data_IF_074552405970
#
_entry.id   IF_074552405970
#
_cell.length_a   1.000
_cell.length_b   1.000
_cell.length_c   1.000
_cell.angle_alpha   90.00
_cell.angle_beta   90.00
_cell.angle_gamma   90.00
#
_symmetry.space_group_name_H-M   'P 1'
#
loop_
_entity.id
_entity.type
_entity.pdbx_description
1 polymer ?
#
# COMPACT_ATOMS: atom_id res chain seq x y z
N UNK A 1 1.16 -17.84 -10.27
CA UNK A 1 2.11 -17.75 -9.38
C UNK A 1 2.31 -18.08 -7.98
N UNK A 2 2.81 -18.75 -7.13
CA UNK A 2 2.31 -18.46 -5.75
C UNK A 2 2.76 -17.08 -5.19
N UNK A 3 1.88 -16.73 -4.50
CA UNK A 3 2.35 -15.49 -3.55
C UNK A 3 3.49 -15.81 -2.13
N UNK A 4 4.57 -14.46 -2.63
CA UNK A 4 5.65 -14.69 -1.70
C UNK A 4 4.76 -14.88 -0.38
N UNK A 5 5.07 -15.90 0.73
CA UNK A 5 4.51 -15.45 2.01
C UNK A 5 5.77 -14.55 2.80
N UNK A 6 5.56 -13.65 3.34
CA UNK A 6 5.90 -12.89 4.37
C UNK A 6 6.21 -13.22 5.14
N UNK A 7 5.18 -14.07 5.91
CA UNK A 7 5.70 -14.83 7.56
C UNK A 7 7.30 -15.52 7.29
N UNK A 8 7.13 -16.53 6.31
CA UNK A 8 8.40 -17.46 6.15
C UNK A 8 9.64 -16.57 5.62
N UNK A 9 9.36 -15.36 5.03
CA UNK A 9 10.55 -14.44 4.93
C UNK A 9 11.21 -14.32 6.23
N UNK A 10 10.32 -13.46 7.19
CA UNK A 10 10.62 -12.83 8.51
C UNK A 10 11.25 -14.35 8.81
N UNK A 11 10.66 -15.40 9.16
CA UNK A 11 11.29 -16.92 9.59
C UNK A 11 12.89 -17.21 9.21
N UNK A 12 12.92 -17.00 7.79
CA UNK A 12 14.24 -16.75 7.19
C UNK A 12 15.40 -15.83 7.41
N UNK A 13 14.63 -14.88 7.69
CA UNK A 13 15.87 -13.45 8.35
C UNK A 13 15.92 -13.62 9.65
N UNK A 14 15.26 -14.19 10.73
CA UNK A 14 15.83 -14.46 11.86
C UNK A 14 16.43 -16.20 11.99
N UNK A 15 16.13 -16.86 11.30
CA UNK A 15 17.40 -17.96 11.32
C UNK A 15 18.85 -17.47 10.28
N UNK A 16 18.84 -16.75 9.67
CA UNK A 16 19.65 -16.15 9.11
C UNK A 16 21.15 -15.29 10.33
N UNK A 17 20.19 -14.40 11.05
CA UNK A 17 20.51 -13.59 12.13
C UNK A 17 21.30 -14.94 13.47
N UNK A 18 20.50 -15.64 13.47
CA UNK A 18 20.94 -16.60 14.24
C UNK A 18 21.81 -17.58 14.41
N UNK A 19 21.90 -17.87 12.97
CA UNK A 19 22.91 -18.50 12.34
C UNK A 19 24.29 -17.91 12.16
N UNK A 20 24.14 -16.66 11.68
CA UNK A 20 25.58 -15.50 11.73
C UNK A 20 25.61 -15.41 13.22
N UNK A 21 24.82 -15.28 14.32
CA UNK A 21 25.64 -15.14 15.99
C UNK A 21 26.25 -16.75 16.08
N UNK A 22 25.63 -17.48 15.53
CA UNK A 22 26.78 -18.78 16.18
C UNK A 22 28.23 -18.79 15.33
N UNK A 23 28.34 -18.68 13.72
CA UNK A 23 29.27 -18.26 13.85
C UNK A 23 30.34 -17.35 14.15
N UNK A 24 29.18 -16.60 14.93
CA UNK A 24 30.53 -15.28 15.41
C UNK A 24 30.84 -15.72 16.94
N UNK A 25 30.19 -16.27 17.53
CA UNK A 25 30.85 -17.22 19.27
C UNK A 25 31.88 -17.94 18.39
N UNK A 26 31.58 -18.75 17.29
CA UNK A 26 32.62 -20.17 17.20
C UNK A 26 33.88 -19.44 16.75
N UNK A 27 33.97 -18.31 15.73
CA UNK A 27 35.31 -17.63 15.78
C UNK A 27 35.64 -16.75 17.17
N UNK A 28 35.09 -16.37 17.75
CA UNK A 28 35.54 -15.88 19.20
C UNK A 28 35.85 -16.61 20.39
N UNK A 29 35.27 -17.95 20.24
CA UNK A 29 36.03 -18.73 21.15
C UNK A 29 37.71 -19.53 20.91
N UNK A 30 38.37 -19.03 20.36
CA UNK A 30 39.75 -18.54 20.95
C UNK A 30 40.07 -19.94 20.48
N UNK A 31 41.41 -20.44 21.13
CA UNK A 31 42.21 -21.63 21.10
C UNK A 31 41.83 -22.65 22.32
N UNK A 32 40.66 -22.45 22.81
CA UNK A 32 39.78 -23.89 23.81
C UNK A 32 39.39 -24.88 23.24
N UNK A 33 39.03 -24.72 21.83
CA UNK A 33 38.81 -26.18 21.12
C UNK A 33 39.84 -26.49 20.05
N UNK A 34 40.27 -27.52 20.14
CA UNK A 34 41.13 -27.87 18.90
C UNK A 34 40.59 -27.56 17.37
N UNK A 35 41.60 -27.12 16.84
CA UNK A 35 41.47 -26.48 15.11
C UNK A 35 40.45 -27.34 14.49
N UNK A 36 40.43 -28.34 14.17
CA UNK A 36 39.87 -29.66 13.42
C UNK A 36 38.47 -29.45 13.74
N UNK A 37 37.97 -29.41 14.87
CA UNK A 37 36.79 -29.08 15.22
C UNK A 37 35.90 -28.13 15.36
N UNK A 38 36.89 -27.26 15.93
CA UNK A 38 35.90 -25.52 15.49
C UNK A 38 35.95 -25.28 13.90
N UNK A 39 36.92 -26.17 12.78
CA UNK A 39 36.41 -26.02 11.52
C UNK A 39 35.26 -26.67 10.59
N UNK A 40 35.38 -27.79 11.24
CA UNK A 40 34.12 -28.81 11.05
C UNK A 40 32.69 -27.98 11.52
N UNK A 41 33.02 -27.68 12.71
CA UNK A 41 31.52 -27.12 13.32
C UNK A 41 31.10 -25.55 12.38
N UNK A 42 32.36 -24.87 12.41
CA UNK A 42 31.81 -23.68 11.37
C UNK A 42 31.71 -23.94 9.78
N UNK A 43 31.98 -25.29 8.82
CA UNK A 43 31.45 -25.79 7.97
C UNK A 43 30.17 -26.05 8.15
N UNK A 44 29.50 -26.95 8.94
CA UNK A 44 28.17 -27.15 9.17
C UNK A 44 27.18 -25.62 9.30
N UNK A 45 27.81 -25.18 9.79
CA UNK A 45 26.87 -23.44 10.22
C UNK A 45 27.00 -22.96 8.92
N UNK A 46 27.98 -22.61 8.69
CA UNK A 46 28.01 -22.29 6.90
C UNK A 46 27.47 -22.71 5.98
N UNK A 47 27.27 -23.99 5.65
CA UNK A 47 26.49 -24.74 4.75
C UNK A 47 24.88 -24.54 5.36
N UNK A 48 24.52 -24.40 6.41
CA UNK A 48 22.98 -23.98 6.63
C UNK A 48 22.73 -22.56 6.49
N UNK A 49 23.84 -21.47 6.78
CA UNK A 49 23.75 -20.25 6.33
C UNK A 49 23.21 -20.14 4.80
N UNK A 50 24.25 -20.71 4.01
CA UNK A 50 24.05 -21.09 2.73
C UNK A 50 22.54 -21.09 1.66
N UNK A 51 22.20 -22.37 2.75
CA UNK A 51 20.75 -23.03 2.33
C UNK A 51 19.69 -21.80 2.70
N UNK A 52 20.08 -21.03 3.73
CA UNK A 52 18.76 -19.94 4.21
C UNK A 52 19.05 -18.86 2.86
N UNK A 53 20.49 -18.50 3.10
CA UNK A 53 20.81 -17.47 2.01
C UNK A 53 19.99 -17.63 0.65
N UNK A 54 20.18 -18.87 -0.12
CA UNK A 54 19.60 -19.40 -1.22
C UNK A 54 17.97 -19.35 -1.28
N UNK A 55 17.23 -19.93 -0.04
CA UNK A 55 15.86 -19.78 0.14
C UNK A 55 15.34 -18.21 0.03
N UNK A 56 16.06 -17.08 0.89
CA UNK A 56 16.20 -15.83 0.56
C UNK A 56 15.72 -15.29 -0.48
N UNK A 57 17.02 -15.77 -1.53
CA UNK A 57 17.20 -15.36 -2.81
C UNK A 57 16.12 -15.75 -3.92
N UNK A 58 15.41 -17.03 -3.34
CA UNK A 58 14.19 -17.12 -4.49
C UNK A 58 13.29 -16.52 -4.20
N UNK A 59 12.96 -16.12 -2.60
CA UNK A 59 11.88 -15.35 -2.24
C UNK A 59 12.05 -13.89 -2.51
N UNK A 60 13.36 -13.08 -2.72
CA UNK A 60 13.34 -12.23 -3.24
C UNK A 60 13.16 -12.00 -4.69
N UNK A 61 13.52 -13.02 -5.40
CA UNK A 61 13.61 -12.65 -7.13
C UNK A 61 12.10 -12.82 -7.28
N UNK A 62 11.22 -13.41 -6.31
CA UNK A 62 9.40 -13.81 -6.37
C UNK A 62 8.81 -12.30 -5.84
N UNK A 63 9.52 -11.68 -5.51
CA UNK A 63 9.23 -10.41 -4.72
C UNK A 63 9.36 -9.37 -5.81
N UNK A 64 10.69 -9.06 -6.41
CA UNK A 64 11.13 -8.28 -7.59
C UNK A 64 10.17 -8.72 -9.04
N UNK A 65 10.32 -9.78 -9.34
CA UNK A 65 9.07 -10.39 -10.25
C UNK A 65 7.28 -9.87 -10.05
N UNK A 66 7.36 -9.57 -9.27
CA UNK A 66 5.64 -8.84 -8.64
C UNK A 66 5.98 -7.68 -8.25
N UNK A 67 6.69 -6.92 -7.98
CA UNK A 67 6.77 -5.16 -7.82
C UNK A 67 7.16 -5.02 -9.52
N UNK A 68 7.84 -5.69 -10.09
CA UNK A 68 7.83 -5.33 -11.42
C UNK A 68 6.44 -5.65 -12.42
N UNK A 69 6.22 -6.31 -12.15
CA UNK A 69 3.94 -6.37 -12.55
C UNK A 69 3.51 -5.65 -11.78
N UNK A 70 3.73 -5.41 -10.66
CA UNK A 70 3.13 -3.73 -9.96
C UNK A 70 3.33 -2.49 -10.31
N UNK A 71 3.90 -2.37 -11.07
CA UNK A 71 4.80 -1.42 -12.08
C UNK A 71 4.56 -0.48 -12.84
N UNK A 72 4.53 -2.26 -13.93
CA UNK A 72 3.16 -2.19 -14.93
C UNK A 72 1.94 -1.78 -14.81
N UNK A 73 1.38 -2.01 -13.90
CA UNK A 73 -0.27 -2.22 -13.46
C UNK A 73 0.08 -0.56 -13.35
N UNK A 74 0.98 0.17 -12.28
CA UNK A 74 0.64 1.42 -12.33
C UNK A 74 0.90 2.57 -13.42
N UNK A 75 1.61 2.04 -14.70
CA UNK A 75 2.26 2.84 -15.66
C UNK A 75 0.74 2.96 -16.46
N UNK A 76 -0.29 1.50 -16.42
CA UNK A 76 -1.27 1.32 -17.05
C UNK A 76 -2.75 2.20 -16.58
N UNK A 77 -2.67 2.52 -15.10
CA UNK A 77 -3.43 3.08 -14.83
C UNK A 77 -3.28 4.63 -15.13
N UNK A 78 -2.09 4.99 -14.90
CA UNK A 78 -1.55 6.64 -15.15
C UNK A 78 -1.51 6.88 -16.62
N UNK A 79 -1.69 6.10 -17.18
CA UNK A 79 -1.91 6.21 -18.77
C UNK A 79 -3.36 6.67 -18.92
N UNK A 80 -4.20 5.91 -18.28
CA UNK A 80 -5.51 5.83 -18.32
C UNK A 80 -6.10 6.78 -17.61
N UNK A 81 -5.29 6.97 -16.68
CA UNK A 81 -5.88 8.41 -15.89
C UNK A 81 -5.95 9.81 -17.01
N UNK A 82 -4.54 9.43 -17.43
CA UNK A 82 -4.51 10.78 -18.54
C UNK A 82 -5.41 10.98 -19.87
N UNK A 83 -5.37 9.48 -20.23
CA UNK A 83 -6.23 9.43 -21.29
C UNK A 83 -8.00 9.87 -20.94
N UNK A 84 -8.62 10.14 -19.76
CA UNK A 84 -9.40 10.58 -19.08
C UNK A 84 -9.30 11.67 -19.18
N UNK A 85 -8.35 12.35 -18.47
CA UNK A 85 -8.20 13.62 -18.26
C UNK A 85 -7.90 14.42 -19.56
N UNK A 86 -7.27 13.53 -20.81
CA UNK A 86 -7.52 14.44 -22.53
C UNK A 86 -9.33 14.59 -22.52
N UNK A 87 -9.56 13.41 -22.48
CA UNK A 87 -11.42 12.97 -22.75
C UNK A 87 -12.15 14.50 -21.97
N UNK A 88 -11.75 14.34 -21.13
CA UNK A 88 -12.37 15.88 -20.22
C UNK A 88 -12.11 16.99 -20.75
N UNK A 89 -11.16 17.13 -21.23
CA UNK A 89 -10.63 18.13 -21.48
C UNK A 89 -10.85 19.12 -23.06
N UNK A 90 -11.20 17.62 -23.58
CA UNK A 90 -11.81 17.57 -25.31
C UNK A 90 -13.70 17.67 -25.00
N UNK A 91 -14.14 17.32 -24.20
CA UNK A 91 -15.59 17.31 -23.88
C UNK A 91 -15.50 18.96 -23.48
N UNK A 92 -15.06 19.50 -22.85
CA UNK A 92 -15.06 20.76 -21.91
C UNK A 92 -14.53 21.85 -23.11
N UNK A 93 -13.54 21.33 -24.25
CA UNK A 93 -13.88 22.43 -25.55
C UNK A 93 -15.30 22.43 -26.63
N UNK A 94 -15.64 20.95 -26.36
CA UNK A 94 -16.48 20.70 -27.34
C UNK A 94 -17.65 21.48 -26.57
N UNK A 95 -18.10 21.88 -25.60
CA UNK A 95 -19.15 22.36 -24.64
C UNK A 95 -18.39 23.97 -25.19
N UNK A 96 -17.40 24.52 -25.20
CA UNK A 96 -17.11 25.92 -25.12
C UNK A 96 -17.04 26.70 -26.76
N UNK A 97 -17.10 25.53 -27.60
CA UNK A 97 -17.43 25.45 -29.01
C UNK A 97 -18.91 25.79 -29.77
N UNK A 98 -20.26 25.01 -28.65
CA UNK A 98 -21.04 25.03 -28.44
C UNK A 98 -21.52 23.64 -29.34
N UNK A 99 -20.82 22.88 -29.52
CA UNK A 99 -20.83 21.40 -30.11
C UNK A 99 -21.71 20.57 -29.00
N UNK A 100 -21.74 21.00 -27.69
CA UNK A 100 -22.18 20.30 -26.51
C UNK A 100 -23.05 20.92 -26.10
N UNK A 101 -24.72 20.55 -25.21
CA UNK A 101 -25.72 21.46 -24.68
C UNK A 101 -24.83 20.81 -23.55
N UNK A 102 -25.50 21.81 -22.22
CA UNK A 102 -25.25 21.71 -20.96
C UNK A 102 -25.46 20.55 -20.48
N UNK A 103 -26.75 19.78 -20.92
CA UNK A 103 -26.77 18.17 -20.26
C UNK A 103 -26.14 17.18 -20.81
N UNK A 104 -25.89 17.41 -21.92
CA UNK A 104 -25.03 16.35 -22.44
C UNK A 104 -23.49 16.59 -21.95
N UNK A 105 -22.72 17.77 -22.03
CA UNK A 105 -21.43 17.95 -21.63
C UNK A 105 -21.46 17.71 -20.27
N UNK A 106 -22.50 18.09 -19.32
CA UNK A 106 -22.52 17.31 -17.73
C UNK A 106 -22.26 15.95 -17.52
N UNK A 107 -23.06 15.01 -18.14
CA UNK A 107 -23.39 13.60 -18.07
C UNK A 107 -21.60 12.90 -18.96
N UNK A 108 -21.21 13.62 -20.02
CA UNK A 108 -19.74 13.38 -20.35
C UNK A 108 -19.05 13.67 -19.51
N UNK A 109 -18.54 15.20 -18.75
CA UNK A 109 -17.91 15.39 -17.79
C UNK A 109 -18.12 14.53 -16.14
N UNK A 110 -18.97 14.50 -16.10
CA UNK A 110 -19.05 13.61 -14.65
C UNK A 110 -18.79 12.26 -15.09
N UNK A 111 -19.03 11.09 -15.99
CA UNK A 111 -18.40 10.12 -16.99
C UNK A 111 -16.54 10.27 -16.61
N UNK A 112 -16.13 11.12 -16.98
CA UNK A 112 -14.68 11.21 -17.56
C UNK A 112 -14.22 11.37 -16.17
N UNK A 113 -14.88 12.73 -14.95
CA UNK A 113 -14.43 12.82 -13.38
C UNK A 113 -14.06 11.56 -13.12
N UNK A 114 -15.40 10.70 -13.01
CA UNK A 114 -15.73 8.63 -12.51
C UNK A 114 -14.71 8.41 -12.88
N UNK A 115 -14.18 8.48 -14.12
CA UNK A 115 -13.18 7.32 -14.21
C UNK A 115 -11.72 7.79 -14.56
N UNK A 116 -11.31 9.34 -13.89
CA UNK A 116 -10.19 10.21 -13.70
C UNK A 116 -10.05 9.11 -11.45
N UNK A 117 -11.13 9.41 -11.27
CA UNK A 117 -11.14 9.28 -9.77
C UNK A 117 -10.86 8.08 -9.80
N UNK A 118 -11.70 6.95 -10.29
CA UNK A 118 -11.29 5.41 -10.30
C UNK A 118 -10.15 5.07 -10.35
N UNK A 119 -8.91 5.47 -11.41
CA UNK A 119 -7.25 4.91 -12.17
C UNK A 119 -6.59 5.67 -10.60
N UNK A 120 -6.94 7.05 -10.09
CA UNK A 120 -6.06 7.30 -9.22
C UNK A 120 -6.27 6.77 -8.15
N UNK A 121 -7.25 6.42 -7.28
CA UNK A 121 -7.60 5.31 -6.34
C UNK A 121 -7.02 3.90 -6.49
N UNK A 122 -6.73 3.49 -7.89
CA UNK A 122 -6.26 2.48 -8.09
C UNK A 122 -4.91 2.93 -8.14
N UNK A 123 -4.10 3.89 -8.32
CA UNK A 123 -2.91 4.28 -8.71
C UNK A 123 -2.27 3.89 -7.18
N UNK A 124 -3.44 4.72 -6.40
CA UNK A 124 -2.62 4.58 -4.36
C UNK A 124 -2.56 2.84 -4.40
N UNK A 125 -3.68 2.33 -4.20
CA UNK A 125 -3.66 0.92 -4.08
C UNK A 125 -2.56 0.04 -4.64
N UNK A 126 -1.80 0.27 -5.94
CA UNK A 126 -1.15 -0.41 -6.62
C UNK A 126 0.27 0.29 -5.82
N UNK A 127 0.45 1.49 -5.64
CA UNK A 127 1.56 2.23 -5.36
C UNK A 127 2.05 1.79 -3.51
N UNK A 128 1.07 1.84 -2.56
CA UNK A 128 0.82 1.38 -1.41
C UNK A 128 1.46 -0.66 -1.46
N UNK A 129 0.79 -1.56 -2.24
CA UNK A 129 1.51 -2.86 -2.44
C UNK A 129 2.88 -2.61 -3.00
N UNK A 130 3.54 -1.44 -3.93
CA UNK A 130 4.76 -1.68 -4.13
C UNK A 130 5.59 -1.44 -3.33
N UNK A 131 5.46 -0.24 -2.47
CA UNK A 131 5.62 0.80 -1.14
C UNK A 131 6.18 -0.79 -0.74
N UNK A 132 5.68 -1.71 0.12
CA UNK A 132 5.69 -2.80 0.90
C UNK A 132 6.54 -4.06 0.10
N UNK A 133 6.14 -4.47 -0.80
CA UNK A 133 7.70 -4.79 -1.71
C UNK A 133 8.97 -4.30 -1.43
N UNK A 134 9.22 -3.23 -2.05
CA UNK A 134 9.80 -2.78 -2.07
C UNK A 134 10.80 -2.85 -0.30
N UNK A 135 10.03 -2.58 0.95
CA UNK A 135 10.65 -2.55 2.20
C UNK A 135 11.37 -3.97 2.25
N UNK A 136 10.10 -5.09 2.16
CA UNK A 136 10.46 -6.47 2.24
C UNK A 136 11.58 -6.59 1.35
N UNK A 137 12.14 -6.45 0.18
CA UNK A 137 13.12 -6.66 -0.65
C UNK A 137 14.47 -5.81 -0.39
N UNK A 138 14.22 -5.10 0.38
CA UNK A 138 15.39 -4.29 1.01
C UNK A 138 15.78 -4.88 2.92
N UNK A 139 14.76 -6.03 3.33
CA UNK A 139 15.27 -6.31 4.56
C UNK A 139 15.47 -7.83 4.05
N UNK A 140 16.01 -8.43 3.13
CA UNK A 140 16.40 -9.23 2.40
C UNK A 140 17.61 -9.16 1.97
N UNK A 141 18.14 -8.20 1.29
CA UNK A 141 19.15 -7.49 0.64
C UNK A 141 20.19 -7.43 2.03
N UNK A 142 19.36 -6.23 2.60
CA UNK A 142 20.56 -5.96 3.99
C UNK A 142 20.94 -6.91 4.64
N UNK A 143 22.63 -7.02 4.95
CA UNK A 143 23.53 -7.48 6.02
C UNK A 143 22.78 -7.74 6.95
N UNK A 144 22.83 -9.51 7.50
CA UNK A 144 22.62 -10.07 8.85
C UNK A 144 23.19 -8.68 10.07
N UNK A 145 22.14 -8.55 10.63
CA UNK A 145 22.37 -7.59 11.66
C UNK A 145 23.66 -8.38 13.12
N UNK A 146 24.35 -7.93 13.22
CA UNK A 146 25.71 -8.63 14.30
C UNK A 146 24.73 -8.41 15.44
N UNK A 147 24.52 -9.42 15.98
CA UNK A 147 23.53 -9.55 17.18
C UNK A 147 24.50 -8.86 18.15
N UNK A 148 24.26 -7.63 19.12
CA UNK A 148 24.83 -7.14 20.27
C UNK A 148 24.49 -8.13 21.09
N UNK A 149 25.54 -9.56 21.69
CA UNK A 149 25.03 -10.00 22.87
C UNK A 149 25.16 -8.68 23.93
N UNK A 150 23.53 -8.80 24.44
CA UNK A 150 23.57 -7.56 25.58
C UNK A 150 24.74 -8.18 26.44
N UNK A 151 25.21 -7.50 26.53
CA UNK A 151 26.59 -8.02 28.09
C UNK A 151 25.21 -7.94 29.50
N UNK A 152 25.67 -9.01 29.80
CA UNK A 152 25.43 -9.04 31.09
C UNK A 152 26.56 -8.42 31.54
N UNK A 153 27.01 -7.55 32.00
CA UNK A 153 27.37 -7.28 32.61
C UNK A 153 27.49 -7.43 34.62
N UNK A 154 28.31 -8.62 34.20
CA UNK A 154 28.99 -8.94 35.52
C UNK A 154 29.40 -8.10 36.27
N UNK A 155 28.64 -7.02 37.26
CA UNK A 155 29.21 -6.46 38.09
C UNK A 155 30.04 -6.82 39.00
N UNK A 156 30.94 -7.36 38.72
CA UNK A 156 31.94 -8.18 39.87
C UNK A 156 32.12 -7.05 41.01
N UNK A 157 31.13 -6.97 41.83
CA UNK A 157 31.41 -6.40 43.09
C UNK A 157 32.30 -7.08 43.98
N UNK A 158 33.30 -6.66 44.11
CA UNK A 158 34.38 -7.12 45.04
C UNK A 158 33.99 -6.38 45.82
N UNK A 159 33.29 -7.14 47.36
CA UNK A 159 33.26 -7.06 48.48
C UNK A 159 33.14 -8.64 49.51
N UNK A 160 34.41 -8.56 50.20
CA UNK A 160 34.06 -8.92 51.36
C UNK A 160 33.69 -10.00 51.78
N UNK A 161 34.11 -11.16 52.16
CA UNK A 161 33.45 -12.15 53.09
C UNK A 161 34.02 -12.10 54.50
N UNK A 162 32.28 -11.74 55.21
CA UNK A 162 32.57 -11.95 56.69
C UNK A 162 31.42 -12.91 57.37
N UNK A 163 31.63 -13.60 58.11
CA UNK A 163 30.61 -14.55 58.80
C UNK A 163 29.88 -14.29 60.25
N UNK A 164 28.96 -13.81 60.21
CA UNK A 164 28.22 -14.15 62.12
C UNK A 164 26.90 -14.87 61.93
N UNK A 165 27.30 -15.66 62.74
CA UNK A 165 26.19 -16.47 62.96
C UNK A 165 24.68 -16.05 63.09
N UNK A 166 23.54 -16.87 63.16
CA UNK A 166 22.49 -17.19 63.66
C UNK A 166 21.99 -17.09 64.63
N UNK A 167 20.34 -16.03 64.37
CA UNK A 167 19.52 -16.17 65.21
C UNK A 167 18.00 -15.89 64.47
N UNK A 168 17.19 -17.01 64.51
CA UNK A 168 15.82 -16.91 64.34
C UNK A 168 14.93 -17.46 65.87
N UNK A 169 13.93 -17.72 66.04
CA UNK A 169 12.91 -16.42 65.52
C UNK A 169 11.99 -15.41 66.74
N UNK A 170 10.97 -14.89 66.52
CA UNK A 170 9.85 -14.72 67.64
C UNK A 170 8.53 -13.56 66.39
N UNK A 171 7.41 -13.99 66.97
CA UNK A 171 6.56 -13.64 65.72
C UNK A 171 5.66 -12.44 66.86
N UNK A 172 4.82 -11.44 65.82
CA UNK A 172 3.62 -10.95 66.38
C UNK A 172 3.43 -9.87 65.39
N UNK A 173 2.42 -9.18 64.88
CA UNK A 173 1.25 -8.96 64.60
C UNK A 173 0.77 -8.11 64.09
N UNK A 174 -0.65 -7.96 63.25
CA UNK A 174 -1.51 -7.27 62.77
C UNK A 174 -0.60 -5.76 62.19
N UNK A 175 -0.93 -5.40 61.16
CA UNK A 175 -2.17 -4.72 60.51
C UNK A 175 -2.58 -4.86 58.94
N UNK A 176 -3.51 -4.90 58.49
CA UNK A 176 -4.01 -4.98 57.27
C UNK A 176 -4.67 -3.51 56.97
N UNK A 177 -4.41 -3.44 55.66
CA UNK A 177 -5.03 -2.30 54.66
C UNK A 177 -4.69 -2.70 53.64
N UNK A 178 -6.44 -2.73 52.99
CA UNK A 178 -6.58 -3.18 51.67
C UNK A 178 -6.52 -1.97 50.93
N UNK A 179 -6.12 -2.15 49.70
CA UNK A 179 -6.72 -1.20 48.85
C UNK A 179 -6.94 -1.91 47.45
N UNK A 180 -7.99 -2.64 47.26
CA UNK A 180 -8.36 -2.80 45.89
C UNK A 180 -7.98 -1.92 44.86
N UNK A 181 -7.16 -2.63 44.05
CA UNK A 181 -7.12 -1.66 42.67
C UNK A 181 -7.74 -2.59 41.31
N UNK A 182 -8.98 -2.12 41.32
CA UNK A 182 -9.84 -2.65 39.76
C UNK A 182 -8.75 -2.83 38.86
N UNK A 183 -9.41 -4.38 38.17
CA UNK A 183 -9.75 -4.62 36.91
C UNK A 183 -9.03 -3.51 36.13
N UNK A 184 -7.71 -4.04 35.64
CA UNK A 184 -7.21 -3.71 34.43
C UNK A 184 -8.11 -4.83 33.23
N UNK A 185 -9.21 -4.17 32.51
CA UNK A 185 -9.25 -5.14 31.43
C UNK A 185 -7.91 -5.86 30.58
N UNK A 186 -8.03 -6.92 30.60
CA UNK A 186 -7.66 -7.53 29.50
C UNK A 186 -8.41 -7.17 28.29
N UNK A 187 -7.50 -5.97 27.15
CA UNK A 187 -7.96 -5.63 25.97
C UNK A 187 -7.42 -7.20 25.22
N UNK A 188 -8.49 -7.93 24.89
CA UNK A 188 -8.54 -8.88 23.46
C UNK A 188 -7.83 -8.20 22.33
N UNK A 189 -6.28 -8.22 22.20
CA UNK A 189 -5.78 -8.19 20.88
C UNK A 189 -6.44 -9.21 19.94
N UNK A 190 -7.69 -8.40 19.20
CA UNK A 190 -8.24 -9.16 18.37
C UNK A 190 -9.02 -8.49 17.69
N UNK A 191 -7.50 -7.94 17.01
CA UNK A 191 -7.63 -6.95 15.30
C UNK A 191 -7.44 -8.08 14.22
N UNK A 192 -7.46 -7.58 13.41
CA UNK A 192 -7.47 -8.00 11.79
C UNK A 192 -6.87 -9.83 11.90
N UNK A 193 -7.75 -10.61 11.85
CA UNK A 193 -7.96 -12.25 10.74
C UNK A 193 -9.08 -12.00 9.88
N UNK A 194 -10.20 -10.95 10.22
CA UNK A 194 -10.93 -10.61 9.23
C UNK A 194 -10.70 -10.14 7.95
N UNK A 195 -9.74 -8.79 7.53
CA UNK A 195 -9.32 -8.90 6.69
C UNK A 195 -8.44 -9.20 5.50
N UNK A 196 -8.02 -10.40 5.57
CA UNK A 196 -7.33 -11.56 4.88
C UNK A 196 -8.54 -12.92 4.33
N UNK A 197 -9.63 -12.88 4.88
CA UNK A 197 -10.46 -13.78 4.60
C UNK A 197 -11.57 -12.91 3.35
N UNK A 198 -11.44 -11.93 2.73
CA UNK A 198 -12.38 -11.24 1.74
C UNK A 198 -11.80 -11.79 0.44
N UNK A 199 -10.62 -12.79 0.07
CA UNK A 199 -10.48 -12.81 -1.60
C UNK A 199 -10.06 -13.87 -1.29
N UNK A 200 -10.81 -15.06 -0.82
CA UNK A 200 -10.97 -16.34 -1.07
C UNK A 200 -12.15 -16.96 -1.23
N UNK A 201 -12.69 -16.73 -2.46
CA UNK A 201 -14.18 -17.52 -2.63
C UNK A 201 -13.93 -17.30 -4.46
N UNK A 202 -13.13 -18.67 -5.23
CA UNK A 202 -13.71 -18.61 -6.62
C UNK A 202 -14.95 -19.96 -5.84
N UNK A 203 -15.74 -19.18 -6.37
CA UNK A 203 -17.58 -20.34 -6.52
C UNK A 203 -17.37 -21.39 -7.46
N UNK A 204 -17.40 -22.41 -6.94
CA UNK A 204 -16.99 -23.70 -7.73
C UNK A 204 -18.95 -23.88 -8.03
N UNK A 205 -19.34 -23.30 -9.20
CA UNK A 205 -20.62 -23.43 -9.98
C UNK A 205 -20.58 -24.71 -10.05
N UNK A 206 -21.42 -25.60 -8.98
CA UNK A 206 -21.75 -26.80 -9.45
C UNK A 206 -23.22 -27.05 -10.50
N UNK A 207 -22.16 -27.50 -11.25
CA UNK A 207 -23.21 -27.95 -12.54
C UNK A 207 -24.17 -28.96 -12.39
N UNK A 208 -25.11 -28.60 -11.46
CA UNK A 208 -26.19 -29.60 -11.05
C UNK A 208 -27.74 -28.78 -11.23
N UNK A 209 -28.87 -29.24 -11.67
CA UNK A 209 -30.28 -28.61 -11.99
C UNK A 209 -30.61 -27.31 -12.44
N UNK A 210 -31.14 -26.82 -13.68
CA UNK A 210 -31.76 -26.84 -14.50
C UNK A 210 -31.96 -27.48 -15.85
N UNK A 211 -32.90 -28.67 -15.82
CA UNK A 211 -33.24 -29.62 -16.59
C UNK A 211 -34.39 -29.25 -16.39
N UNK A 212 -35.38 -28.50 -17.02
CA UNK A 212 -36.95 -28.48 -17.26
C UNK A 212 -37.55 -27.07 -17.81
N UNK A 213 -38.06 -27.48 -18.68
CA UNK A 213 -39.12 -26.61 -19.96
C UNK A 213 -39.41 -25.54 -20.42
N UNK A 214 -38.79 -25.11 -21.78
CA UNK A 214 -40.03 -24.38 -22.45
C UNK A 214 -39.78 -24.35 -24.09
N UNK A 215 -40.57 -24.85 -24.81
CA UNK A 215 -41.32 -24.94 -25.65
C UNK A 215 -40.77 -23.97 -26.66
N UNK A 216 -41.41 -24.81 -28.31
CA UNK A 216 -41.24 -24.29 -29.34
C UNK A 216 -41.77 -23.16 -29.63
N UNK A 217 -40.56 -22.28 -29.97
CA UNK A 217 -41.08 -20.92 -31.07
C UNK A 217 -40.15 -21.05 -32.08
N UNK A 218 -40.39 -20.90 -33.06
CA UNK A 218 -39.39 -20.59 -34.39
C UNK A 218 -40.01 -19.54 -34.87
N UNK A 219 -38.77 -18.45 -35.08
CA UNK A 219 -39.09 -17.41 -35.88
C UNK A 219 -38.14 -17.34 -36.79
N UNK A 220 -38.96 -17.22 -38.08
CA UNK A 220 -38.50 -17.29 -39.80
C UNK A 220 -37.18 -16.23 -39.82
N UNK A 221 -36.23 -16.65 -40.73
CA UNK A 221 -35.08 -15.50 -41.06
C UNK A 221 -35.65 -14.65 -41.95
N UNK A 222 -35.93 -13.61 -42.27
CA UNK A 222 -35.84 -12.74 -43.13
C UNK A 222 -34.52 -13.02 -44.14
N UNK A 223 -34.91 -13.31 -45.38
CA UNK A 223 -34.50 -13.15 -46.60
C UNK A 223 -33.36 -12.42 -47.37
N UNK A 224 -31.81 -13.05 -47.75
CA UNK A 224 -31.15 -12.47 -48.67
C UNK A 224 -31.69 -10.98 -49.52
N UNK A 225 -30.72 -10.09 -49.25
CA UNK A 225 -30.58 -8.90 -50.55
C UNK A 225 -29.24 -9.04 -51.26
N UNK A 226 -29.44 -9.34 -51.89
CA UNK A 226 -28.19 -9.64 -53.01
C UNK A 226 -27.79 -8.60 -53.30
N UNK A 227 -26.30 -7.82 -53.68
CA UNK A 227 -25.55 -7.12 -54.09
C UNK A 227 -24.38 -6.18 -54.14
N UNK A 228 -23.86 -6.49 -54.33
CA UNK A 228 -22.33 -5.71 -54.88
C UNK A 228 -20.87 -6.28 -54.27
N UNK A 229 -20.02 -6.61 -55.76
CA UNK A 229 -18.72 -7.07 -55.04
C UNK A 229 -17.35 -6.30 -54.87
N UNK A 230 -16.96 -6.01 -54.03
CA UNK A 230 -15.84 -5.12 -53.47
C UNK A 230 -14.71 -6.10 -53.44
N UNK A 231 -13.97 -7.29 -54.25
CA UNK A 231 -13.18 -8.26 -53.66
C UNK A 231 -11.88 -7.59 -53.76
N UNK A 232 -11.45 -6.87 -52.69
CA UNK A 232 -10.18 -6.08 -52.59
C UNK A 232 -9.15 -7.66 -52.63
N UNK A 233 -8.34 -7.64 -54.05
CA UNK A 233 -7.16 -8.33 -53.61
C UNK A 233 -6.02 -8.02 -53.73
N UNK A 234 -5.22 -8.36 -52.51
CA UNK A 234 -4.12 -8.52 -51.92
C UNK A 234 -2.76 -9.08 -53.19
N UNK A 235 -2.61 -7.15 -53.70
CA UNK A 235 -1.23 -7.14 -54.63
C UNK A 235 -0.27 -7.53 -53.91
N UNK A 236 0.64 -8.55 -54.31
CA UNK A 236 2.09 -8.87 -54.28
C UNK A 236 2.70 -7.97 -55.54
N UNK A 237 3.25 -7.00 -55.04
CA UNK A 237 3.98 -6.29 -55.78
C UNK A 237 5.57 -5.72 -54.95
N UNK A 238 6.59 -6.69 -54.61
CA UNK A 238 7.49 -6.12 -54.73
C UNK A 238 7.84 -4.57 -55.52
N UNK A 239 8.78 -3.56 -54.51
CA UNK A 239 9.33 -2.45 -54.98
C UNK A 239 10.31 -3.05 -55.33
N UNK A 240 11.30 -2.56 -56.38
CA UNK A 240 12.96 -2.20 -57.07
C UNK A 240 13.66 -1.67 -55.86
N UNK A 241 14.89 -2.30 -55.04
CA UNK A 241 15.79 -1.92 -54.78
C UNK A 241 15.93 -0.48 -55.08
N UNK A 242 16.05 0.69 -54.32
CA UNK A 242 16.92 2.10 -54.64
C UNK A 242 17.59 2.06 -53.60
N UNK A 243 19.01 1.87 -53.98
CA UNK A 243 20.41 2.44 -53.75
C UNK A 243 20.28 3.78 -52.83
N UNK A 244 19.76 3.91 -52.03
CA UNK A 244 20.27 5.12 -51.19
C UNK A 244 21.67 5.34 -50.79
N UNK A 245 22.16 5.96 -51.42
CA UNK A 245 23.43 6.66 -51.15
C UNK A 245 22.96 7.91 -50.20
N UNK A 246 23.44 7.63 -48.82
CA UNK A 246 23.48 8.63 -47.91
C UNK A 246 24.37 9.76 -47.98
N UNK A 247 23.93 10.78 -48.16
CA UNK A 247 24.92 12.11 -48.54
C UNK A 247 25.21 12.70 -47.13
N UNK A 248 26.85 12.14 -46.72
CA UNK A 248 27.21 12.46 -45.78
C UNK A 248 27.03 14.00 -45.42
N UNK A 249 26.33 14.34 -44.84
CA UNK A 249 26.20 16.09 -43.83
C UNK A 249 27.24 16.25 -43.02
N UNK A 250 28.52 17.06 -43.90
CA UNK A 250 29.48 17.65 -43.45
C UNK A 250 28.64 18.73 -42.22
N UNK A 251 29.25 18.45 -40.94
CA UNK A 251 29.47 19.44 -39.50
C UNK A 251 30.15 20.51 -40.07
N UNK A 252 29.57 21.87 -40.31
CA UNK A 252 30.18 23.08 -40.09
C UNK A 252 30.19 23.44 -38.44
N UNK A 253 31.16 22.99 -37.70
CA UNK A 253 31.85 23.39 -36.63
C UNK A 253 31.98 25.09 -36.75
N UNK A 254 30.69 25.95 -36.07
CA UNK A 254 31.10 27.08 -35.68
C UNK A 254 29.65 27.28 -34.34
N UNK A 255 30.42 27.55 -33.24
CA UNK A 255 30.08 28.06 -32.11
C UNK A 255 30.47 29.89 -32.05
N UNK A 256 29.00 30.48 -31.71
CA UNK A 256 29.24 31.88 -31.20
C UNK A 256 28.82 31.65 -30.27
N UNK A 257 30.14 31.97 -29.11
CA UNK A 257 29.96 32.35 -27.78
C UNK A 257 29.37 33.59 -27.88
N UNK A 258 28.43 33.95 -27.57
CA UNK A 258 27.92 35.49 -26.82
C UNK A 258 26.60 35.42 -26.55
N UNK A 259 26.38 35.02 -25.57
CA UNK A 259 24.91 35.46 -24.86
C UNK A 259 25.99 36.12 -23.62
N UNK A 260 25.62 37.29 -23.78
CA UNK A 260 25.70 38.68 -22.08
C UNK A 260 24.04 38.36 -21.58
N UNK A 261 24.15 37.98 -20.27
CA UNK A 261 22.87 38.47 -19.64
C UNK A 261 22.79 39.87 -19.42
N UNK A 262 21.59 40.36 -20.11
CA UNK A 262 21.00 41.73 -19.95
C UNK A 262 20.78 41.55 -18.21
N UNK A 263 21.16 42.51 -17.84
CA UNK A 263 20.51 42.88 -16.30
C UNK A 263 19.07 43.77 -16.39
N UNK A 264 18.40 42.87 -15.29
CA UNK A 264 17.07 43.00 -14.88
C UNK A 264 16.97 44.35 -14.27
N UNK A 265 16.28 45.71 -15.14
CA UNK A 265 16.32 46.77 -14.06
C UNK A 265 15.34 46.63 -12.34
N UNK A 266 15.50 46.99 -11.38
CA UNK A 266 15.22 46.52 -10.32
C UNK A 266 13.81 46.71 -10.32
N UNK A 267 12.40 46.09 -10.28
CA UNK A 267 11.34 46.02 -10.15
C UNK A 267 11.48 46.74 -8.12
N UNK A 268 11.54 47.63 -7.77
CA UNK A 268 10.72 48.29 -6.73
C UNK A 268 9.83 47.83 -6.51
N UNK A 269 9.50 47.19 -5.16
CA UNK A 269 8.60 46.54 -4.87
C UNK A 269 7.99 47.60 -3.89
N UNK A 270 6.75 47.96 -4.05
CA UNK A 270 5.74 49.01 -2.93
C UNK A 270 5.66 48.57 -1.77
N UNK A 271 5.99 49.11 -0.66
CA UNK A 271 5.77 48.97 0.75
C UNK A 271 4.16 49.04 0.93
N UNK A 272 4.03 47.95 1.78
CA UNK A 272 2.52 47.64 1.87
C UNK A 272 2.04 48.75 3.03
N UNK A 273 1.37 49.17 2.62
CA UNK A 273 0.65 50.34 3.62
C UNK A 273 -0.45 49.84 4.78
N UNK A 274 -0.34 49.88 6.12
CA UNK A 274 -0.56 49.08 6.84
C UNK A 274 -2.45 50.04 7.13
N UNK A 275 -3.41 49.11 7.08
CA UNK A 275 -5.04 49.35 6.87
C UNK A 275 -4.95 49.49 8.54
N UNK A 276 -6.20 50.44 8.66
CA UNK A 276 -6.64 50.55 10.11
C UNK A 276 -6.95 49.70 10.48
N UNK A 277 -7.40 49.45 11.99
CA UNK A 277 -7.91 48.65 13.01
C UNK A 277 -9.33 48.75 12.84
N UNK A 278 -9.97 48.03 12.50
CA UNK A 278 -11.66 47.97 12.40
C UNK A 278 -11.99 47.23 13.69
N UNK A 279 -12.67 47.78 15.18
CA UNK A 279 -12.92 47.40 15.67
C UNK A 279 -14.02 46.18 15.65
N UNK A 280 -14.11 45.28 16.39
CA UNK A 280 -15.53 44.56 16.15
C UNK A 280 -16.81 44.84 17.36
N UNK A 281 -17.76 45.32 16.72
CA UNK A 281 -18.87 45.81 17.42
C UNK A 281 -19.84 44.16 18.04
N UNK A 282 -19.76 44.23 18.95
CA UNK A 282 -20.83 42.85 19.29
C UNK A 282 -22.37 43.39 19.16
N UNK A 283 -23.07 42.96 18.24
CA UNK A 283 -24.44 42.92 18.41
C UNK A 283 -25.40 41.53 18.03
N UNK A 284 -25.72 40.79 19.43
CA UNK A 284 -26.68 40.70 19.31
C UNK A 284 -26.85 39.32 20.86
N UNK A 285 -27.36 40.63 21.39
CA UNK A 285 -28.30 39.89 22.71
C UNK A 285 -29.78 39.90 22.05
N UNK A 286 -30.12 38.28 21.64
CA UNK A 286 -31.55 37.83 22.18
C UNK A 286 -31.60 36.67 22.75
N UNK A 287 -32.47 37.19 24.13
CA UNK A 287 -32.87 36.07 25.30
C UNK A 287 -34.30 35.32 24.36
N UNK A 288 -33.42 34.43 23.90
CA UNK A 288 -34.99 33.39 23.38
C UNK A 288 -34.89 32.33 25.07
N UNK A 289 -35.98 32.85 25.64
CA UNK A 289 -36.37 32.26 26.87
C UNK A 289 -37.34 31.28 26.25
N UNK A 290 -36.70 30.21 26.65
CA UNK A 290 -38.31 28.85 25.86
C UNK A 290 -38.02 27.91 27.18
N UNK A 291 -39.20 28.11 28.20
CA UNK A 291 -39.14 27.36 29.55
C UNK A 291 -40.08 26.27 29.04
N UNK A 292 -39.55 25.10 29.45
CA UNK A 292 -39.99 23.70 28.69
C UNK A 292 -39.60 22.46 29.65
N UNK A 293 -39.86 21.26 30.61
CA UNK A 293 -39.52 20.53 31.33
C UNK A 293 -38.61 19.52 30.35
N UNK A 294 -37.24 19.31 30.89
CA UNK A 294 -36.55 18.11 30.71
C UNK A 294 -36.79 16.68 29.75
N UNK A 295 -37.19 16.25 28.70
CA UNK A 295 -37.20 15.27 28.75
C UNK A 295 -36.10 13.87 29.16
N UNK A 296 -36.88 12.66 29.85
CA UNK A 296 -35.59 11.93 29.63
C UNK A 296 -34.86 11.20 29.33
N UNK A 297 -33.53 11.03 29.45
CA UNK A 297 -32.98 10.33 28.40
C UNK A 297 -33.22 9.26 28.04
N UNK A 298 -34.14 8.50 27.15
CA UNK A 298 -34.08 7.38 26.59
C UNK A 298 -32.60 6.94 26.19
N UNK A 299 -32.33 5.89 26.91
CA UNK A 299 -31.10 4.74 27.26
C UNK A 299 -31.36 4.40 25.71
N UNK A 300 -31.29 4.28 24.46
CA UNK A 300 -31.08 3.63 22.93
C UNK A 300 -29.81 2.65 22.82
N UNK A 301 -29.94 1.45 23.45
CA UNK A 301 -28.72 0.71 23.29
C UNK A 301 -28.29 0.43 21.57
N UNK A 302 -26.73 1.49 21.62
CA UNK A 302 -26.58 1.93 20.72
C UNK A 302 -25.82 0.98 20.01
N UNK A 303 -25.83 -0.81 20.20
CA UNK A 303 -25.22 -1.44 19.81
C UNK A 303 -25.93 -2.73 18.71
N UNK A 304 -26.61 -2.20 17.84
CA UNK A 304 -27.27 -3.38 16.70
C UNK A 304 -27.28 -2.76 15.38
N UNK A 305 -25.89 -2.85 14.82
CA UNK A 305 -26.15 -2.61 13.48
C UNK A 305 -26.95 -2.92 12.22
N UNK A 306 -27.76 -2.40 11.68
CA UNK A 306 -28.75 -2.81 10.58
C UNK A 306 -27.94 -2.97 9.03
N UNK A 307 -28.35 -4.15 8.55
CA UNK A 307 -27.73 -4.48 7.12
C UNK A 307 -28.87 -4.25 5.78
N UNK A 308 -28.22 -2.95 5.23
CA UNK A 308 -29.01 -2.48 4.22
C UNK A 308 -29.06 -3.87 3.03
N UNK A 309 -30.35 -4.23 2.23
CA UNK A 309 -31.13 -5.28 1.91
C UNK A 309 -30.47 -5.38 0.49
N UNK A 310 -30.31 -3.90 0.07
CA UNK A 310 -29.94 -3.61 -1.83
C UNK A 310 -28.26 -3.68 -2.01
N UNK A 311 -27.47 -2.83 -1.17
CA UNK A 311 -26.44 -3.46 -0.84
C UNK A 311 -25.24 -3.25 0.04
N UNK A 312 -26.03 -4.04 0.98
CA UNK A 312 -25.38 -5.11 1.81
C UNK A 312 -24.61 -4.03 3.09
N UNK A 313 -24.24 -3.21 3.18
CA UNK A 313 -23.36 -2.28 3.72
C UNK A 313 -24.44 -2.25 5.00
N UNK A 314 -23.74 -2.30 6.29
CA UNK A 314 -24.02 -2.12 7.84
C UNK A 314 -23.73 -0.84 8.37
N UNK A 315 -25.54 -0.44 8.15
CA UNK A 315 -25.50 0.92 8.97
C UNK A 315 -25.95 1.16 10.75
N UNK A 316 -25.75 2.05 11.32
CA UNK A 316 -26.06 2.14 12.37
C UNK A 316 -27.44 2.64 11.86
N UNK A 317 -28.10 2.59 13.54
CA UNK A 317 -29.61 3.47 13.49
C UNK A 317 -29.67 5.20 13.95
N UNK A 318 -28.90 5.59 14.06
CA UNK A 318 -28.50 7.21 13.55
C UNK A 318 -27.96 7.68 12.47
N UNK A 319 -27.26 7.02 11.94
CA UNK A 319 -26.73 7.06 10.49
C UNK A 319 -27.07 5.65 9.20
N UNK A 320 -28.01 6.00 8.26
CA UNK A 320 -27.70 5.47 7.12
C UNK A 320 -27.43 6.05 6.14
N UNK A 321 -27.21 5.15 5.28
CA UNK A 321 -26.21 5.05 3.84
C UNK A 321 -26.50 4.13 2.78
N UNK A 322 -27.10 4.14 1.78
CA UNK A 322 -27.27 3.11 0.79
C UNK A 322 -26.62 3.29 -0.44
#
# INVERSE_FOLDING_TARGET
MKQPNLADVEVLLAERDAVTGWLARIDAAGSSVPPAVRDRVRQDYQGRLNGVIERLQGHGDAIAAKLAEDRAEQESHADRANAANEALAEAQLRHLVGEYDQSFFETERNRHAADVARHEQALDVVAERAGRLEEVLSLIIAPARPVETSGVTASATSMGVEPVRAAAPSPAEVVQEAVDLDEVELVDDHIDEQLLAIFDDPGELTEEAVELVDEDVVPEAPVASDRGPLSFRPGTGMPPEQERVIPSFGMPAEIPARFTPVAEPARTVPTPTPAPAVSPRPMFDEDIVVSGPPPEPTVVTSGRTLRCSECGAMNTAAEWYC
#
